data_IF_614692865047
#
_entry.id   IF_614692865047
#
_cell.length_a   1.000
_cell.length_b   1.000
_cell.length_c   1.000
_cell.angle_alpha   90.00
_cell.angle_beta   90.00
_cell.angle_gamma   90.00
#
_symmetry.space_group_name_H-M   'P 1'
#
loop_
_entity.id
_entity.type
_entity.pdbx_description
1 polymer ?
#
# COMPACT_ATOMS: atom_id res chain seq x y z
N UNK A 1 6.12 17.65 -17.18
CA UNK A 1 5.82 18.11 -16.08
C UNK A 1 5.62 17.18 -15.38
N UNK A 2 5.75 17.51 -13.58
CA UNK A 2 4.62 16.75 -12.71
C UNK A 2 4.10 16.98 -12.81
N UNK A 3 2.93 14.95 -12.52
CA UNK A 3 1.56 15.27 -12.83
C UNK A 3 1.13 15.03 -11.08
N UNK A 4 -0.04 15.23 -10.67
CA UNK A 4 -0.53 15.08 -9.91
C UNK A 4 -1.38 14.58 -9.02
N UNK A 5 -1.24 13.42 -7.51
CA UNK A 5 -1.90 12.86 -7.10
C UNK A 5 -2.64 13.41 -6.42
N UNK A 6 -4.40 13.06 -6.61
CA UNK A 6 -5.52 14.09 -5.62
C UNK A 6 -6.05 13.29 -4.54
N UNK A 7 -6.56 13.37 -3.40
CA UNK A 7 -6.89 13.03 -2.46
C UNK A 7 -8.39 12.29 -2.71
N UNK A 8 -9.03 11.24 -3.00
CA UNK A 8 -9.43 10.88 -3.30
C UNK A 8 -11.28 11.43 -3.08
N UNK A 9 -11.21 12.05 -1.86
CA UNK A 9 -12.51 12.65 -1.90
C UNK A 9 -12.42 14.01 -2.62
N UNK A 10 -11.76 14.42 -3.45
CA UNK A 10 -11.54 15.29 -4.57
C UNK A 10 -11.56 15.32 -5.32
N UNK A 11 -11.94 14.08 -6.22
CA UNK A 11 -12.01 13.66 -7.51
C UNK A 11 -13.14 14.41 -8.14
N UNK A 12 -13.36 14.70 -8.94
CA UNK A 12 -14.99 14.97 -9.84
C UNK A 12 -15.28 13.99 -10.43
N UNK A 13 -16.60 14.05 -10.58
CA UNK A 13 -17.20 12.34 -11.75
C UNK A 13 -16.59 11.98 -12.55
N UNK A 14 -15.77 12.83 -13.42
CA UNK A 14 -14.84 12.70 -14.42
C UNK A 14 -13.92 11.47 -14.37
N UNK A 15 -13.03 12.38 -13.40
CA UNK A 15 -11.89 11.72 -12.79
C UNK A 15 -11.84 10.60 -12.52
N UNK A 16 -13.26 10.36 -11.22
CA UNK A 16 -13.60 8.85 -10.71
C UNK A 16 -13.79 7.83 -12.15
N UNK A 17 -14.42 8.21 -13.11
CA UNK A 17 -14.70 7.63 -14.21
C UNK A 17 -13.46 7.04 -15.10
N UNK A 18 -13.03 8.11 -14.86
CA UNK A 18 -11.33 7.79 -15.97
C UNK A 18 -10.33 6.84 -15.14
N UNK A 19 -10.59 6.91 -13.76
CA UNK A 19 -10.09 5.90 -13.13
C UNK A 19 -9.85 4.32 -13.03
N UNK A 20 -11.53 4.31 -13.17
CA UNK A 20 -11.81 3.37 -12.89
C UNK A 20 -11.87 2.73 -14.27
N UNK A 21 -11.95 3.69 -15.46
CA UNK A 21 -12.29 2.93 -16.92
C UNK A 21 -10.86 2.69 -17.15
N UNK A 22 -9.51 3.26 -16.71
CA UNK A 22 -8.16 3.20 -16.69
C UNK A 22 -7.66 1.47 -16.19
N UNK A 23 -8.26 1.36 -14.93
CA UNK A 23 -8.14 0.39 -14.30
C UNK A 23 -8.60 -1.07 -14.36
N UNK A 24 -9.93 -0.78 -14.54
CA UNK A 24 -10.47 -1.88 -15.54
C UNK A 24 -9.88 -2.37 -16.87
N UNK A 25 -9.10 -1.74 -17.68
CA UNK A 25 -8.57 -1.46 -19.07
C UNK A 25 -7.06 -2.56 -18.64
N UNK A 26 -6.34 -2.00 -17.53
CA UNK A 26 -5.21 -2.70 -17.15
C UNK A 26 -5.57 -4.28 -16.53
N UNK A 27 -6.79 -4.36 -16.02
CA UNK A 27 -6.97 -5.59 -15.74
C UNK A 27 -7.42 -6.36 -16.92
N UNK A 28 -8.30 -5.99 -17.78
CA UNK A 28 -8.99 -6.90 -19.23
C UNK A 28 -7.49 -6.99 -20.10
N UNK A 29 -6.53 -6.20 -19.95
CA UNK A 29 -5.39 -6.87 -20.42
C UNK A 29 -4.53 -8.01 -20.00
N UNK A 30 -4.58 -8.47 -19.01
CA UNK A 30 -3.91 -9.15 -18.04
C UNK A 30 -2.91 -8.72 -16.93
N UNK A 31 -2.70 -7.13 -17.63
CA UNK A 31 -1.31 -6.79 -16.88
C UNK A 31 -1.74 -6.29 -15.57
N UNK A 32 -2.93 -5.84 -14.75
CA UNK A 32 -3.21 -5.97 -13.66
C UNK A 32 -2.89 -7.54 -12.55
N UNK A 33 -3.07 -8.53 -13.03
CA UNK A 33 -2.87 -9.95 -12.59
C UNK A 33 -1.44 -10.24 -12.09
N UNK A 34 -0.26 -9.44 -13.03
CA UNK A 34 1.00 -9.77 -12.70
C UNK A 34 1.56 -8.79 -11.81
N UNK A 35 0.95 -7.56 -11.65
CA UNK A 35 1.08 -6.48 -10.11
C UNK A 35 0.73 -7.86 -8.92
N UNK A 36 -0.68 -8.19 -9.09
CA UNK A 36 -0.92 -9.23 -7.65
C UNK A 36 0.29 -10.19 -7.56
N UNK A 37 0.63 -11.29 -9.00
CA UNK A 37 1.74 -12.19 -8.57
C UNK A 37 3.16 -11.30 -8.16
N UNK A 38 3.39 -10.21 -8.74
CA UNK A 38 4.63 -9.77 -8.07
C UNK A 38 4.54 -9.29 -6.54
N UNK A 39 3.51 -8.93 -6.03
CA UNK A 39 2.56 -8.77 -4.35
C UNK A 39 3.35 -9.43 -3.50
N UNK A 40 2.66 -10.72 -4.41
CA UNK A 40 2.40 -12.26 -3.66
C UNK A 40 3.92 -12.72 -3.83
N UNK A 41 4.88 -12.85 -4.77
CA UNK A 41 5.99 -13.45 -4.79
C UNK A 41 7.06 -12.80 -3.79
N UNK A 42 7.18 -11.41 -2.96
CA UNK A 42 7.56 -10.46 -2.70
C UNK A 42 7.18 -9.99 -1.20
N UNK A 43 5.99 -10.74 -0.99
CA UNK A 43 5.57 -10.88 0.66
C UNK A 43 6.00 -11.95 1.18
N UNK A 44 7.10 -11.71 1.59
CA UNK A 44 8.28 -12.58 2.86
C UNK A 44 8.03 -11.93 3.96
N UNK A 45 8.01 -12.96 4.94
CA UNK A 45 7.71 -12.80 6.49
C UNK A 45 9.01 -12.37 6.59
N UNK A 46 9.14 -12.00 8.26
CA UNK A 46 10.61 -12.37 9.34
C UNK A 46 11.23 -13.61 9.25
N UNK A 47 10.10 -14.35 9.71
CA UNK A 47 10.15 -15.65 9.66
C UNK A 47 10.82 -16.68 8.75
N UNK A 48 10.84 -16.06 7.46
CA UNK A 48 11.09 -16.31 5.91
C UNK A 48 13.06 -15.67 5.91
N UNK A 49 13.38 -17.44 5.21
CA UNK A 49 15.62 -17.07 5.62
C UNK A 49 15.99 -16.07 3.94
N UNK A 50 14.62 -15.84 3.04
CA UNK A 50 14.81 -14.91 1.80
C UNK A 50 15.21 -13.37 2.07
N UNK A 51 15.40 -12.73 1.37
CA UNK A 51 15.48 -11.47 1.30
C UNK A 51 13.92 -10.33 1.47
N UNK A 52 14.24 -9.71 2.28
CA UNK A 52 12.51 -9.41 2.53
C UNK A 52 12.62 -7.93 1.26
N UNK A 53 11.92 -7.66 0.41
CA UNK A 53 12.11 -6.18 0.33
C UNK A 53 10.67 -5.70 0.28
N UNK A 54 9.64 -6.15 0.32
CA UNK A 54 8.03 -5.56 -0.19
C UNK A 54 7.87 -5.05 1.71
N UNK A 55 7.93 -6.02 2.71
CA UNK A 55 7.56 -5.79 4.00
C UNK A 55 8.49 -6.16 5.05
N UNK A 56 8.33 -5.86 6.18
CA UNK A 56 9.10 -5.61 7.38
C UNK A 56 10.58 -6.15 7.23
N UNK A 57 10.87 -4.74 6.74
CA UNK A 57 12.14 -4.15 6.21
C UNK A 57 12.00 -3.02 5.22
N UNK A 58 13.42 -2.40 5.80
CA UNK A 58 13.35 -0.85 5.57
C UNK A 58 13.18 -0.60 4.30
N UNK A 59 13.30 -1.51 3.25
CA UNK A 59 12.55 -1.06 1.95
C UNK A 59 11.07 -1.19 1.88
N UNK A 60 10.15 -1.10 2.41
CA UNK A 60 8.85 -1.30 2.58
C UNK A 60 8.34 0.59 1.56
N UNK A 61 8.75 1.17 2.14
CA UNK A 61 8.38 2.63 1.70
C UNK A 61 8.93 2.44 0.01
N UNK A 62 10.16 2.36 -0.27
CA UNK A 62 10.54 2.25 -1.68
C UNK A 62 9.95 1.38 -2.64
N UNK A 63 9.87 0.32 -2.05
CA UNK A 63 9.44 -0.83 -2.71
C UNK A 63 7.69 -0.47 -3.61
N UNK A 64 6.65 0.08 -2.16
CA UNK A 64 6.10 0.02 -2.59
C UNK A 64 5.50 1.88 -3.41
N UNK A 65 6.45 2.36 -2.88
CA UNK A 65 6.63 3.62 -4.01
C UNK A 65 7.09 3.44 -5.87
N UNK A 66 7.94 2.37 -5.65
CA UNK A 66 8.11 2.08 -7.43
C UNK A 66 7.13 1.21 -7.47
N UNK A 67 6.40 0.13 -7.02
CA UNK A 67 5.43 -0.82 -7.53
C UNK A 67 4.26 0.59 -7.71
N UNK A 68 4.05 1.82 -7.38
CA UNK A 68 2.53 2.79 -7.26
C UNK A 68 3.25 3.85 -8.90
N UNK A 69 4.38 3.56 -9.06
CA UNK A 69 4.79 4.37 -10.41
C UNK A 69 4.63 3.46 -11.39
N UNK A 70 4.73 2.20 -11.41
CA UNK A 70 4.35 0.69 -12.50
C UNK A 70 3.52 1.18 -12.94
N UNK A 71 2.08 1.13 -11.79
CA UNK A 71 0.71 1.05 -11.65
C UNK A 71 0.69 2.33 -12.57
N UNK A 72 1.12 3.32 -12.14
CA UNK A 72 0.56 4.70 -12.78
C UNK A 72 1.01 4.35 -13.99
N UNK A 73 2.37 4.40 -14.39
CA UNK A 73 2.45 4.51 -15.98
C UNK A 73 1.81 3.10 -16.67
N UNK A 74 0.99 2.35 -16.18
CA UNK A 74 0.11 1.15 -17.34
C UNK A 74 -1.14 2.43 -17.10
N UNK A 75 -1.67 2.64 -16.18
CA UNK A 75 -2.93 3.52 -16.23
C UNK A 75 -2.81 4.86 -16.93
N UNK A 76 -1.91 5.60 -17.39
CA UNK A 76 -1.48 6.29 -18.34
C UNK A 76 -1.12 5.95 -19.49
N UNK A 77 -0.61 4.88 -19.37
CA UNK A 77 -0.71 4.43 -21.08
C UNK A 77 -2.33 4.31 -21.75
N UNK A 78 -3.32 3.80 -20.80
CA UNK A 78 -4.32 3.89 -21.29
C UNK A 78 -5.24 5.39 -21.42
N UNK A 79 -4.74 6.41 -20.46
CA UNK A 79 -5.33 7.44 -20.47
C UNK A 79 -4.15 8.10 -19.47
N UNK A 80 -3.50 9.61 -20.26
CA UNK A 80 -2.19 10.11 -19.94
C UNK A 80 -3.38 11.17 -19.23
N UNK A 81 -4.29 11.08 -18.60
CA UNK A 81 -4.98 12.14 -17.61
C UNK A 81 -4.96 11.61 -16.10
N UNK A 82 -4.73 9.97 -16.46
CA UNK A 82 -5.30 9.27 -15.29
C UNK A 82 -3.71 9.76 -14.26
N UNK A 83 -4.14 9.58 -12.59
CA UNK A 83 -3.57 9.27 -11.79
C UNK A 83 -3.94 8.64 -10.52
N UNK A 84 -2.75 8.26 -9.62
CA UNK A 84 -3.38 7.35 -8.87
C UNK A 84 -4.05 8.34 -7.53
N UNK A 85 -5.07 8.40 -7.37
CA UNK A 85 -5.70 8.84 -5.68
C UNK A 85 -5.16 8.62 -4.70
N UNK A 86 -5.10 9.16 -3.43
CA UNK A 86 -4.95 8.66 -2.41
C UNK A 86 -6.05 8.55 -1.64
N UNK A 87 -6.10 7.48 -0.44
CA UNK A 87 -7.04 7.96 0.80
C UNK A 87 -6.70 8.05 1.85
N UNK A 88 -6.68 9.24 2.14
CA UNK A 88 -7.16 9.80 3.64
C UNK A 88 -8.14 9.55 4.47
N UNK A 89 -7.33 8.20 5.61
CA UNK A 89 -8.36 7.30 5.93
C UNK A 89 -8.01 7.82 7.44
N UNK A 90 -7.61 9.19 7.66
CA UNK A 90 -7.52 9.71 9.29
C UNK A 90 -8.96 10.76 8.81
N UNK A 91 -9.22 10.55 7.76
CA UNK A 91 -10.33 11.83 7.60
C UNK A 91 -11.63 11.51 6.64
N UNK A 92 -11.53 10.82 5.93
CA UNK A 92 -12.36 9.35 5.48
C UNK A 92 -12.89 8.49 6.09
N UNK A 93 -13.08 8.16 6.95
CA UNK A 93 -13.53 7.14 7.63
C UNK A 93 -14.49 5.89 7.91
N UNK A 94 -15.42 6.60 7.20
CA UNK A 94 -16.68 6.07 7.17
C UNK A 94 -16.56 4.89 6.13
N UNK A 95 -17.27 3.38 6.46
CA UNK A 95 -17.37 2.15 5.48
C UNK A 95 -18.10 2.97 4.04
N UNK A 96 -19.26 3.93 4.18
CA UNK A 96 -19.98 4.34 3.40
C UNK A 96 -19.28 5.76 2.05
N UNK A 97 -18.14 6.47 2.90
CA UNK A 97 -18.15 7.80 2.20
C UNK A 97 -16.81 6.92 0.99
N UNK A 98 -16.44 7.96 0.25
CA UNK A 98 -15.26 7.49 -0.72
C UNK A 98 -13.85 6.85 0.50
N UNK A 99 -13.35 5.65 -0.31
CA UNK A 99 -13.62 5.17 -1.58
C UNK A 99 -15.03 4.71 -2.27
N UNK A 100 -15.31 4.02 -0.68
CA UNK A 100 -16.70 3.08 -0.54
C UNK A 100 -17.91 3.36 -1.69
N UNK A 101 -17.97 4.40 -3.11
CA UNK A 101 -19.37 4.38 -3.13
C UNK A 101 -19.30 3.57 -4.61
N UNK A 102 -20.71 3.43 -5.12
CA UNK A 102 -20.60 2.51 -6.33
C UNK A 102 -20.15 3.10 -7.65
N UNK A 103 -19.93 4.68 -7.65
CA UNK A 103 -19.09 5.03 -9.18
C UNK A 103 -17.73 4.91 -8.91
N UNK A 104 -17.06 4.47 -7.91
CA UNK A 104 -15.70 4.47 -6.83
C UNK A 104 -15.80 3.29 -7.41
N UNK A 105 -15.16 2.88 -5.88
CA UNK A 105 -14.59 1.21 -5.59
C UNK A 105 -15.74 -0.10 -5.21
N UNK A 106 -17.00 0.81 -4.64
CA UNK A 106 -18.13 0.07 -4.14
C UNK A 106 -17.90 -0.54 -2.86
N UNK A 107 -19.35 -1.10 -2.43
CA UNK A 107 -19.11 -0.95 -0.90
C UNK A 107 -18.68 -2.09 -0.27
N UNK A 108 -19.03 -2.27 1.04
CA UNK A 108 -18.30 -3.68 1.80
C UNK A 108 -19.07 -5.01 1.41
N UNK A 109 -18.26 -6.12 1.51
CA UNK A 109 -18.93 -7.57 1.17
C UNK A 109 -20.20 -7.77 1.97
N UNK A 110 -21.27 -8.61 1.57
CA UNK A 110 -22.46 -8.88 1.54
C UNK A 110 -21.83 -10.26 3.24
N UNK A 111 -22.66 -10.38 4.47
CA UNK A 111 -22.33 -11.17 5.36
C UNK A 111 -22.24 -12.54 5.37
N UNK A 112 -22.47 -12.92 4.26
CA UNK A 112 -22.60 -14.42 3.96
C UNK A 112 -21.25 -15.26 3.56
N UNK A 113 -21.20 -14.24 3.00
CA UNK A 113 -19.46 -14.36 2.26
C UNK A 113 -18.25 -13.54 1.82
N UNK A 114 -18.63 -12.85 2.36
CA UNK A 114 -17.73 -11.27 2.17
C UNK A 114 -17.74 -11.07 0.61
N UNK A 115 -18.24 -11.34 0.09
CA UNK A 115 -18.36 -10.85 -1.48
C UNK A 115 -18.89 -9.44 -1.79
N UNK A 116 -18.04 -8.64 -2.30
CA UNK A 116 -18.59 -7.62 -2.56
C UNK A 116 -19.53 -7.40 -3.99
N UNK A 117 -20.43 -6.76 -3.97
CA UNK A 117 -21.85 -6.98 -4.58
C UNK A 117 -21.88 -5.60 -5.52
N UNK A 118 -21.06 -4.60 -4.88
CA UNK A 118 -21.86 -2.90 -5.96
C UNK A 118 -20.41 -2.54 -6.35
N UNK A 119 -20.59 -1.58 -7.32
CA UNK A 119 -19.35 -0.95 -7.87
C UNK A 119 -18.57 -1.65 -8.74
N UNK A 120 -17.94 -1.19 -9.42
CA UNK A 120 -17.24 -1.42 -10.65
C UNK A 120 -16.92 -3.04 -10.53
N UNK A 121 -16.10 -3.23 -9.58
CA UNK A 121 -15.30 -4.07 -9.12
C UNK A 121 -16.12 -5.48 -8.94
N UNK A 122 -17.25 -5.49 -8.23
CA UNK A 122 -18.19 -6.25 -8.02
C UNK A 122 -17.90 -7.62 -8.89
N UNK A 123 -18.10 -9.03 -8.85
CA UNK A 123 -17.79 -9.99 -9.49
C UNK A 123 -18.87 -10.37 -11.11
N UNK A 124 -20.66 -9.67 -10.48
CA UNK A 124 -21.05 -9.69 -11.35
C UNK A 124 -20.83 -8.81 -12.42
N UNK A 125 -20.18 -7.96 -12.64
CA UNK A 125 -19.61 -6.93 -13.62
C UNK A 125 -19.39 -7.67 -15.17
N UNK A 126 -18.58 -9.07 -14.32
CA UNK A 126 -18.15 -9.83 -15.28
C UNK A 126 -15.96 -9.34 -15.81
N UNK A 127 -16.14 -7.94 -14.95
CA UNK A 127 -14.76 -6.86 -15.46
C UNK A 127 -13.65 -7.43 -14.59
N UNK A 128 -14.10 -7.97 -13.38
CA UNK A 128 -12.94 -8.21 -11.86
C UNK A 128 -12.89 -9.58 -11.39
N UNK A 129 -12.70 -10.24 -12.13
CA UNK A 129 -12.15 -12.14 -11.72
C UNK A 129 -11.26 -11.99 -11.02
N UNK A 130 -10.81 -12.35 -9.83
CA UNK A 130 -9.51 -12.96 -9.20
C UNK A 130 -9.20 -14.11 -9.61
N UNK A 131 -8.38 -14.14 -9.98
CA UNK A 131 -7.38 -15.36 -11.23
C UNK A 131 -5.74 -15.23 -10.21
N UNK A 132 -5.45 -14.43 -9.55
CA UNK A 132 -4.35 -14.81 -8.44
C UNK A 132 -4.85 -14.67 -6.95
N UNK A 133 -4.52 -15.18 -6.24
CA UNK A 133 -5.24 -15.47 -4.81
C UNK A 133 -4.58 -16.07 -4.13
N UNK A 134 -4.81 -16.08 -2.43
CA UNK A 134 -4.41 -17.46 -1.37
C UNK A 134 -5.57 -18.33 -1.43
N UNK A 135 -6.38 -18.11 -2.22
CA UNK A 135 -7.63 -19.28 -2.25
C UNK A 135 -8.58 -19.43 -3.17
N UNK A 136 -8.98 -20.06 -3.75
CA UNK A 136 -9.93 -20.64 -4.90
C UNK A 136 -10.99 -19.41 -5.04
N UNK A 137 -11.34 -18.69 -4.48
CA UNK A 137 -12.36 -17.79 -4.71
C UNK A 137 -12.08 -16.94 -5.91
N UNK A 138 -13.18 -16.64 -6.67
CA UNK A 138 -12.67 -15.97 -7.79
C UNK A 138 -13.27 -14.16 -7.43
N UNK A 139 -13.95 -14.03 -6.29
CA UNK A 139 -14.40 -12.30 -6.26
C UNK A 139 -13.55 -12.00 -5.15
N UNK A 140 -14.04 -10.43 -5.39
CA UNK A 140 -13.19 -9.30 -4.41
C UNK A 140 -14.00 -9.61 -2.66
N UNK A 141 -13.31 -9.97 -1.86
CA UNK A 141 -14.21 -9.79 -0.80
C UNK A 141 -13.65 -8.74 0.14
N UNK A 142 -14.51 -7.99 0.82
CA UNK A 142 -14.02 -7.29 2.37
C UNK A 142 -15.13 -7.41 3.79
N UNK A 143 -14.57 -6.53 4.66
CA UNK A 143 -14.76 -6.85 5.76
C UNK A 143 -14.95 -5.28 6.23
N UNK A 144 -15.31 -4.38 5.86
CA UNK A 144 -15.08 -2.78 6.66
C UNK A 144 -15.34 -2.66 8.17
N UNK A 145 -14.44 -2.16 8.57
CA UNK A 145 -14.37 -2.16 9.90
C UNK A 145 -14.88 -3.49 10.67
N UNK A 146 -14.68 -4.43 10.26
CA UNK A 146 -14.84 -6.10 10.82
C UNK A 146 -16.44 -5.91 12.13
N UNK A 147 -17.31 -6.43 11.32
CA UNK A 147 -18.60 -6.39 12.05
C UNK A 147 -18.58 -7.14 12.95
N UNK A 148 -18.11 -8.13 13.20
CA UNK A 148 -17.83 -8.98 14.17
C UNK A 148 -16.90 -9.04 15.46
N UNK A 149 -15.79 -7.79 15.11
CA UNK A 149 -14.37 -7.85 15.36
C UNK A 149 -13.49 -6.50 15.66
N UNK A 150 -14.46 -5.58 15.38
CA UNK A 150 -14.46 -4.12 15.26
C UNK A 150 -13.13 -3.60 15.38
N UNK A 151 -12.59 -3.12 14.21
CA UNK A 151 -11.54 -2.50 14.17
C UNK A 151 -11.47 -1.01 13.23
N UNK A 152 -11.07 0.19 14.08
CA UNK A 152 -10.55 1.56 13.94
C UNK A 152 -10.03 1.85 12.79
N UNK A 153 -10.09 2.62 12.32
CA UNK A 153 -8.69 3.12 10.93
C UNK A 153 -8.03 4.01 12.14
N UNK A 154 -6.55 4.89 11.88
CA UNK A 154 -5.74 4.65 12.77
C UNK A 154 -6.09 6.37 12.62
N UNK A 155 -6.26 7.20 13.55
CA UNK A 155 -6.05 8.62 13.53
C UNK A 155 -4.93 9.65 13.36
N UNK A 156 -5.47 10.49 13.23
CA UNK A 156 -4.26 11.54 13.00
C UNK A 156 -3.01 11.08 13.90
N UNK A 157 -3.50 11.33 15.39
CA UNK A 157 -2.76 11.08 16.68
C UNK A 157 -1.79 10.00 15.99
N UNK A 158 -2.13 9.07 15.56
CA UNK A 158 -1.27 7.79 15.77
C UNK A 158 0.10 7.79 14.54
N UNK A 159 -0.50 9.14 13.08
CA UNK A 159 0.46 9.25 12.23
C UNK A 159 1.13 10.49 12.80
N UNK A 160 0.96 11.14 13.36
CA UNK A 160 1.66 12.18 14.17
C UNK A 160 2.77 11.69 15.21
N UNK A 161 2.79 10.37 15.81
CA UNK A 161 3.50 9.72 16.39
C UNK A 161 4.51 9.24 15.56
N UNK A 162 4.43 8.46 14.70
CA UNK A 162 5.64 7.81 13.36
C UNK A 162 6.29 8.89 13.13
N UNK A 163 5.59 10.30 12.30
CA UNK A 163 6.22 10.94 11.55
C UNK A 163 7.15 12.03 12.55
N UNK A 164 6.81 12.19 13.66
CA UNK A 164 7.91 12.47 15.02
C UNK A 164 9.08 11.77 14.73
N UNK A 165 9.33 10.52 15.23
CA UNK A 165 10.72 10.23 14.62
C UNK A 165 11.53 10.49 13.82
N UNK A 166 12.12 10.66 13.63
CA UNK A 166 13.79 11.48 12.80
C UNK A 166 14.34 10.41 12.55
N UNK A 167 14.43 9.15 12.99
CA UNK A 167 15.22 7.95 12.22
C UNK A 167 14.21 7.56 11.49
N UNK A 168 14.53 6.74 9.93
CA UNK A 168 14.22 6.49 8.88
C UNK A 168 13.74 5.36 8.99
N UNK A 169 14.71 4.09 9.76
CA UNK A 169 14.81 3.01 10.87
C UNK A 169 15.35 2.44 11.50
N UNK A 170 15.61 1.46 12.19
CA UNK A 170 16.61 0.99 13.00
C UNK A 170 16.66 -0.74 12.97
N UNK A 171 17.69 -0.99 13.36
CA UNK A 171 18.12 -2.13 13.45
C UNK A 171 17.50 -3.05 15.03
N UNK A 172 16.69 -4.17 14.57
CA UNK A 172 17.12 -5.03 13.86
C UNK A 172 16.69 -4.99 12.10
N UNK A 173 16.16 -3.94 11.91
CA UNK A 173 15.77 -3.60 10.53
C UNK A 173 14.62 -4.53 9.66
N UNK A 174 13.60 -5.68 10.74
CA UNK A 174 12.46 -5.96 10.79
C UNK A 174 11.08 -5.46 11.44
N UNK A 175 10.13 -6.09 11.33
CA UNK A 175 9.09 -6.14 12.12
C UNK A 175 8.99 -5.47 13.79
N UNK A 176 10.20 -6.05 14.35
CA UNK A 176 10.25 -6.00 15.75
C UNK A 176 11.12 -4.46 16.30
N UNK A 177 11.44 -3.84 15.39
CA UNK A 177 12.24 -2.93 15.54
C UNK A 177 11.03 -1.15 15.97
N UNK A 178 11.15 -1.33 17.54
CA UNK A 178 10.81 -0.39 17.99
C UNK A 178 10.90 1.12 17.75
N UNK A 179 12.05 1.89 17.35
CA UNK A 179 12.01 2.85 16.64
C UNK A 179 12.06 2.97 15.27
N UNK A 180 12.19 4.36 14.73
CA UNK A 180 11.97 4.19 13.32
C UNK A 180 10.72 4.82 12.57
N UNK A 181 10.85 5.32 12.00
CA UNK A 181 9.83 5.71 10.67
C UNK A 181 8.76 4.85 10.28
N UNK A 182 9.81 3.76 9.75
CA UNK A 182 9.51 2.71 8.83
C UNK A 182 8.60 1.66 9.85
N UNK A 183 9.20 1.23 10.48
CA UNK A 183 8.45 0.50 11.32
C UNK A 183 7.16 1.35 12.09
N UNK A 184 7.07 2.08 12.34
CA UNK A 184 6.17 2.80 12.75
C UNK A 184 4.71 3.01 12.32
N UNK A 185 5.11 3.80 10.65
CA UNK A 185 4.31 3.60 9.78
C UNK A 185 3.81 2.40 9.18
N UNK A 186 4.64 1.59 9.12
CA UNK A 186 4.17 -0.07 8.66
C UNK A 186 2.82 -0.64 9.38
N UNK A 187 3.52 -0.44 11.18
CA UNK A 187 2.56 -0.74 11.97
C UNK A 187 2.59 -1.56 12.76
N UNK A 188 3.79 -2.24 12.83
CA UNK A 188 3.89 -3.45 13.80
C UNK A 188 4.17 -3.25 15.40
N UNK A 189 3.13 -3.45 16.04
CA UNK A 189 2.86 -3.12 17.42
C UNK A 189 3.75 -4.37 18.34
N UNK A 190 3.91 -3.68 19.49
CA UNK A 190 4.41 -5.05 20.75
C UNK A 190 3.24 -5.45 21.07
N UNK A 191 2.33 -5.80 21.03
CA UNK A 191 1.10 -6.19 21.48
C UNK A 191 0.16 -7.15 21.13
N UNK A 192 -1.03 -7.25 21.77
CA UNK A 192 -1.74 -8.74 21.11
C UNK A 192 -3.35 -8.34 20.93
N UNK A 193 -3.83 -8.32 19.99
CA UNK A 193 -5.51 -8.23 19.24
C UNK A 193 -4.95 -7.17 18.29
N UNK A 194 -6.21 -6.34 18.44
CA UNK A 194 -5.74 -5.02 17.89
C UNK A 194 -4.89 -3.52 18.03
N UNK A 195 -4.23 -3.61 19.15
CA UNK A 195 -3.04 -3.26 19.93
C UNK A 195 -1.74 -3.80 18.48
N UNK A 196 -2.05 -4.91 18.20
CA UNK A 196 -0.85 -5.35 17.40
C UNK A 196 -0.56 -5.12 16.08
N UNK A 197 -1.59 -4.18 15.52
CA UNK A 197 -1.15 -3.52 14.47
C UNK A 197 -2.06 -1.87 14.18
N UNK A 198 -1.04 -1.02 13.63
CA UNK A 198 -1.10 0.31 13.66
C UNK A 198 -1.16 0.54 12.01
N UNK A 199 -0.88 1.89 12.32
CA UNK A 199 -1.18 2.88 10.59
C UNK A 199 -1.49 1.77 9.71
N UNK A 200 -0.47 1.28 8.48
CA UNK A 200 -0.90 0.77 7.43
C UNK A 200 -1.50 -0.72 7.75
N UNK A 201 -1.16 -1.27 8.77
CA UNK A 201 -1.30 -3.09 9.01
C UNK A 201 -2.52 -2.87 9.65
N UNK A 202 -2.88 -1.57 10.45
CA UNK A 202 -4.14 -1.67 10.87
C UNK A 202 -5.45 -1.47 9.72
N UNK A 203 -4.90 -0.67 8.59
CA UNK A 203 -5.86 0.24 7.63
C UNK A 203 -6.39 -1.35 6.34
N UNK A 204 -5.11 -2.30 6.20
CA UNK A 204 -5.09 -3.67 5.55
C UNK A 204 -6.72 -4.75 6.28
N UNK A 205 -6.32 -4.24 7.74
CA UNK A 205 -7.06 -5.13 8.32
C UNK A 205 -8.48 -4.49 8.72
N UNK A 206 -8.47 -3.78 8.78
CA UNK A 206 -10.16 -3.13 8.53
C UNK A 206 -10.88 -2.58 7.26
N UNK A 207 -10.02 -3.12 6.42
CA UNK A 207 -10.98 -3.28 5.03
C UNK A 207 -11.05 -5.04 5.03
N UNK A 208 -9.89 -5.74 5.51
CA UNK A 208 -10.95 -7.12 5.72
C UNK A 208 -10.32 -7.64 4.05
N UNK A 209 -10.94 -9.09 4.15
CA UNK A 209 -11.04 -10.00 3.06
C UNK A 209 -9.80 -10.00 2.10
N UNK A 210 -9.68 -10.15 1.23
CA UNK A 210 -8.40 -9.89 0.40
C UNK A 210 -7.39 -8.91 0.66
N UNK A 211 -7.55 -7.94 0.99
CA UNK A 211 -6.96 -6.77 1.96
C UNK A 211 -6.16 -7.25 2.70
N UNK A 212 -6.42 -8.74 3.48
CA UNK A 212 -5.30 -9.45 4.44
C UNK A 212 -4.08 -10.14 3.91
N UNK A 213 -2.87 -9.82 3.76
CA UNK A 213 -2.06 -10.87 2.97
C UNK A 213 -1.36 -10.03 1.75
N UNK A 214 -0.72 -10.76 1.27
CA UNK A 214 0.28 -10.80 0.20
C UNK A 214 -1.15 -10.44 -1.28
N UNK A 215 -1.91 -11.47 -1.28
CA UNK A 215 -2.87 -10.96 -2.39
C UNK A 215 -4.00 -9.31 -2.25
N UNK A 216 -3.23 -8.94 -1.64
CA UNK A 216 -4.34 -7.71 -1.26
C UNK A 216 -4.33 -6.76 -2.50
N UNK A 217 -3.09 -6.81 -3.36
CA UNK A 217 -3.79 -6.28 -4.66
C UNK A 217 -4.79 -6.29 -5.54
N UNK A 218 -5.19 -7.62 -5.30
CA UNK A 218 -6.28 -7.56 -6.03
C UNK A 218 -7.92 -6.71 -5.16
N UNK A 219 -7.89 -6.33 -4.68
CA UNK A 219 -8.20 -4.68 -3.99
C UNK A 219 -7.82 -3.45 -4.64
N UNK A 220 -8.42 -3.08 -5.70
CA UNK A 220 -7.99 -1.86 -5.79
C UNK A 220 -8.00 -0.21 -5.03
N UNK A 221 -8.05 -0.53 -4.24
CA UNK A 221 -8.02 0.05 -2.62
C UNK A 221 -6.63 0.11 -1.99
N UNK A 222 -6.00 -0.79 -2.24
CA UNK A 222 -4.31 -1.38 -1.62
C UNK A 222 -3.75 0.44 -2.70
N UNK A 223 -4.17 0.31 -4.15
CA UNK A 223 -3.25 1.43 -4.50
C UNK A 223 -3.71 2.93 -3.57
N UNK A 224 -5.07 3.56 -3.54
CA UNK A 224 -5.21 4.18 -2.70
C UNK A 224 -4.61 4.38 -1.12
N UNK A 225 -4.94 3.30 -0.89
CA UNK A 225 -4.44 3.17 0.53
C UNK A 225 -2.53 3.44 1.07
N UNK A 226 -2.08 2.72 -0.38
CA UNK A 226 -0.20 3.18 -0.75
C UNK A 226 0.39 4.27 -1.05
N UNK A 227 -0.55 4.77 -2.04
CA UNK A 227 -0.18 6.42 -1.96
C UNK A 227 -0.67 7.13 -1.15
N UNK A 228 -1.78 7.13 -0.29
CA UNK A 228 -1.65 7.81 1.15
C UNK A 228 -0.32 7.50 2.35
N UNK A 229 0.29 5.97 1.99
CA UNK A 229 1.54 6.05 3.18
C UNK A 229 2.47 6.46 2.01
N UNK A 230 2.98 6.32 1.02
CA UNK A 230 3.92 7.44 -0.07
C UNK A 230 3.83 8.45 0.40
N UNK A 231 2.33 9.44 0.54
CA UNK A 231 2.62 10.94 0.70
C UNK A 231 2.45 11.13 2.66
N UNK A 232 2.97 10.33 3.15
CA UNK A 232 3.27 10.38 4.30
C UNK A 232 4.53 10.07 4.46
N UNK A 233 5.31 9.08 3.79
CA UNK A 233 6.93 9.48 3.39
C UNK A 233 7.56 10.51 2.97
N UNK A 234 6.71 10.84 1.88
CA UNK A 234 7.28 12.31 1.25
C UNK A 234 7.16 13.36 2.14
N UNK A 235 6.25 13.79 3.15
CA UNK A 235 5.99 14.37 4.29
C UNK A 235 6.84 14.38 5.60
N UNK A 236 7.32 12.57 6.01
CA UNK A 236 8.59 12.23 7.07
C UNK A 236 9.63 13.49 6.07
N UNK A 237 10.38 13.05 4.81
CA UNK A 237 11.44 13.18 4.16
C UNK A 237 11.43 15.11 4.40
N UNK A 238 9.84 15.42 4.11
CA UNK A 238 9.89 17.44 3.98
C UNK A 238 10.59 17.67 5.71
N UNK A 239 9.69 16.82 6.82
CA UNK A 239 10.09 17.21 7.75
C UNK A 239 11.85 16.89 8.67
N UNK A 240 12.13 16.31 8.18
CA UNK A 240 13.53 14.97 8.98
C UNK A 240 14.34 15.22 7.30
N UNK A 241 15.00 16.79 7.03
CA UNK A 241 15.86 16.84 5.61
C UNK A 241 16.98 16.11 6.35
N UNK A 242 17.42 16.16 7.28
CA UNK A 242 19.02 15.90 7.68
C UNK A 242 19.10 14.61 7.25
N UNK A 243 17.57 13.77 7.67
CA UNK A 243 17.72 12.45 7.44
C UNK A 243 17.46 11.39 6.06
N UNK A 244 18.23 10.44 6.05
CA UNK A 244 18.20 9.72 4.82
C UNK A 244 17.47 8.03 5.14
N UNK A 245 16.91 7.06 4.19
CA UNK A 245 17.42 5.62 3.92
C UNK A 245 18.37 5.29 5.02
N UNK A 246 17.88 4.37 5.56
CA UNK A 246 18.51 3.15 6.34
C UNK A 246 18.21 1.92 6.06
N UNK A 247 19.15 1.23 6.03
CA UNK A 247 20.30 0.74 6.41
C UNK A 247 21.48 1.59 5.21
N UNK A 248 22.15 2.33 5.93
CA UNK A 248 23.13 2.94 4.83
C UNK A 248 24.04 1.52 4.05
N UNK A 249 25.15 0.99 4.93
CA UNK A 249 25.26 0.16 3.94
C UNK A 249 24.95 -1.57 4.45
N UNK A 250 25.14 -2.28 3.89
CA UNK A 250 24.60 -3.72 3.73
C UNK A 250 24.93 -4.10 5.26
N UNK A 251 24.00 -4.66 6.04
CA UNK A 251 24.47 -5.42 6.81
C UNK A 251 25.18 -6.52 7.17
N UNK A 252 26.37 -6.72 8.08
CA UNK A 252 27.83 -6.86 8.34
C UNK A 252 27.61 -8.44 8.35
N UNK A 253 28.20 -9.62 7.78
CA UNK A 253 28.50 -11.34 7.65
C UNK A 253 28.00 -11.69 8.82
N UNK A 254 28.31 -11.04 9.92
CA UNK A 254 27.98 -11.78 11.33
C UNK A 254 26.19 -11.58 11.58
N UNK A 255 25.92 -10.81 10.99
CA UNK A 255 24.40 -10.04 11.12
C UNK A 255 23.00 -11.00 11.27
N UNK A 256 22.57 -11.40 11.80
CA UNK A 256 20.86 -12.55 11.66
C UNK A 256 19.98 -11.59 9.70
N UNK A 257 20.05 -10.13 9.56
CA UNK A 257 19.91 -9.66 8.59
C UNK A 257 21.18 -9.23 7.61
N UNK A 258 22.16 -9.77 6.94
CA UNK A 258 23.12 -10.71 6.14
C UNK A 258 22.42 -11.08 5.14
N UNK A 259 22.40 -10.41 4.05
CA UNK A 259 21.63 -10.52 2.69
C UNK A 259 20.35 -10.36 2.52
N UNK A 260 19.58 -9.99 3.53
CA UNK A 260 17.92 -10.00 4.06
C UNK A 260 17.78 -9.11 4.24
N UNK A 261 17.81 -7.69 4.18
CA UNK A 261 16.91 -6.31 3.98
C UNK A 261 18.03 -5.96 2.23
N UNK A 262 17.29 -4.83 2.16
CA UNK A 262 17.65 -3.96 0.81
C UNK A 262 18.46 -2.43 1.69
N UNK A 263 20.03 -2.40 1.43
CA UNK A 263 20.26 -1.05 1.94
C UNK A 263 20.44 -0.06 1.03
N UNK A 264 20.78 1.30 1.26
CA UNK A 264 20.71 2.61 0.73
C UNK A 264 20.51 2.46 -1.42
N UNK A 265 22.17 1.74 -1.53
CA UNK A 265 22.26 1.84 -2.76
C UNK A 265 22.23 0.39 -3.55
N UNK A 266 21.62 -0.34 -2.38
CA UNK A 266 21.44 -1.98 -3.21
C UNK A 266 20.45 -1.98 -3.84
N UNK A 267 20.48 -2.64 -5.05
CA UNK A 267 18.90 -3.02 -5.80
C UNK A 267 18.14 -3.64 -5.43
N UNK A 268 16.64 -3.03 -5.49
CA UNK A 268 15.66 -3.09 -5.12
C UNK A 268 14.89 -4.06 -5.92
N UNK A 269 14.80 -5.24 -5.76
CA UNK A 269 14.24 -6.56 -6.53
C UNK A 269 12.28 -5.79 -6.67
N UNK A 270 12.10 -6.39 -7.37
CA UNK A 270 12.39 -6.93 -9.20
C UNK A 270 13.09 -5.99 -9.84
N UNK A 271 13.34 -5.22 -9.31
CA UNK A 271 13.56 -3.89 -10.43
C UNK A 271 15.41 -3.48 -9.67
N UNK A 272 15.78 -2.78 -11.31
CA UNK A 272 17.50 -2.12 -11.09
C UNK A 272 17.17 -0.68 -10.45
N UNK A 273 16.60 -0.47 -9.57
CA UNK A 273 16.23 1.07 -8.96
C UNK A 273 16.66 0.45 -7.63
N UNK A 274 17.39 1.78 -7.12
CA UNK A 274 18.11 1.46 -5.36
C UNK A 274 16.88 2.78 -4.61
N UNK A 275 17.00 1.95 -3.45
CA UNK A 275 16.14 3.03 -2.32
C UNK A 275 16.58 4.81 -2.10
N UNK A 276 17.96 4.84 -2.89
CA UNK A 276 18.25 6.22 -2.42
C UNK A 276 17.81 6.79 -4.06
N UNK A 277 17.35 6.27 -5.30
CA UNK A 277 17.10 6.92 -6.34
C UNK A 277 15.52 7.26 -6.31
N UNK A 278 14.80 6.62 -5.28
CA UNK A 278 13.38 6.64 -5.18
C UNK A 278 13.21 7.93 -3.88
N UNK A 279 14.09 8.50 -3.04
CA UNK A 279 13.73 9.17 -2.09
C UNK A 279 14.01 10.41 -2.74
N UNK A 280 13.62 11.31 -4.13
CA UNK A 280 13.09 12.21 -4.31
C UNK A 280 12.63 12.09 -5.54
N UNK A 281 11.32 12.13 -5.69
CA UNK A 281 10.47 11.56 -7.13
C UNK A 281 9.34 12.91 -7.55
N UNK A 282 9.92 14.29 -6.62
CA UNK A 282 9.35 15.59 -6.89
C UNK A 282 9.36 16.83 -8.30
N UNK A 283 10.29 15.46 -9.46
CA UNK A 283 10.04 15.57 -10.87
C UNK A 283 9.36 14.82 -11.55
N UNK A 284 8.52 13.47 -10.89
CA UNK A 284 7.88 12.70 -11.63
C UNK A 284 6.25 13.27 -11.20
N UNK A 285 5.99 13.31 -9.77
CA UNK A 285 4.42 13.75 -9.29
C UNK A 285 4.46 14.31 -7.91
N UNK A 286 3.28 14.61 -7.74
CA UNK A 286 2.96 15.85 -6.46
C UNK A 286 1.70 15.34 -6.06
N UNK A 287 1.95 15.56 -4.75
CA UNK A 287 0.46 15.56 -3.57
C UNK A 287 -0.05 16.91 -3.63
N UNK A 288 -1.84 16.94 -3.61
CA UNK A 288 -2.62 17.96 -3.52
C UNK A 288 -3.36 17.67 -3.19
#
# INVERSE_FOLDING_TARGET
>A
MAYTRKNVSALTAAERRRFVKALLEVKRRGEYDEFVRTHIEYYVSDGEGGLRTAHMAPSFLPWHRQFLLDLEKALRRVDPSVTIPYWDWTRDRSATSAPWSDDLLGGNGRRSDLQVTTGPFAYSTGNWTIKDGVTDRRFLTRDLGRARDPIELPRKSDLDWALADPVYDTAPWDSTSRRGFRNKLEGWGSGAGSAAWRNHNRVHRWVGGVMVGGASVNDPVFWLHHAFIDLLWTRWQRRHREHRYLPAEPPASGSRQYRRVVARHEKLPPWDVTPDRLEDVSRIYRYV
#
